data_IF_892184008594
#
_entry.id   IF_892184008594
#
_cell.length_a   1.000
_cell.length_b   1.000
_cell.length_c   1.000
_cell.angle_alpha   90.00
_cell.angle_beta   90.00
_cell.angle_gamma   90.00
#
_symmetry.space_group_name_H-M   'P 1'
#
loop_
_entity.id
_entity.type
_entity.pdbx_description
1 polymer ?
#
# COMPACT_ATOMS: atom_id res chain seq x y z
N UNK A 1 -11.82 -8.94 -1.70
CA UNK A 1 -12.05 -10.93 -1.52
C UNK A 1 -13.34 -11.24 -1.47
N UNK A 2 -13.63 -12.13 -2.12
CA UNK A 2 -15.28 -12.13 -2.46
C UNK A 2 -15.83 -12.97 -0.53
N UNK A 3 -14.97 -12.84 0.28
CA UNK A 3 -15.54 -13.54 1.49
C UNK A 3 -15.57 -12.13 2.29
N UNK A 4 -16.08 -11.25 2.42
CA UNK A 4 -15.96 -10.23 2.83
C UNK A 4 -17.79 -10.24 3.53
N UNK A 5 -18.49 -10.21 4.87
CA UNK A 5 -19.66 -10.72 5.67
C UNK A 5 -20.30 -11.72 5.09
N UNK A 6 -19.39 -12.76 4.69
CA UNK A 6 -20.25 -14.42 4.11
C UNK A 6 -20.16 -14.90 5.47
N UNK A 7 -20.05 -14.79 6.96
CA UNK A 7 -20.52 -15.83 7.94
C UNK A 7 -22.23 -15.48 8.04
N UNK A 8 -22.80 -16.53 8.89
CA UNK A 8 -24.11 -16.60 8.96
C UNK A 8 -24.07 -16.77 10.91
N UNK A 9 -25.26 -15.33 11.37
CA UNK A 9 -25.87 -15.58 12.59
C UNK A 9 -26.81 -16.82 12.83
N UNK A 10 -27.04 -17.27 12.17
CA UNK A 10 -27.91 -18.99 12.18
C UNK A 10 -27.05 -19.91 12.88
N UNK A 11 -27.13 -20.05 14.29
CA UNK A 11 -26.23 -20.54 15.40
C UNK A 11 -27.26 -21.37 15.83
N UNK A 12 -27.10 -22.65 16.18
CA UNK A 12 -27.71 -24.04 16.75
C UNK A 12 -28.42 -23.54 18.32
N UNK A 13 -29.57 -23.60 18.79
CA UNK A 13 -29.85 -23.41 19.93
C UNK A 13 -28.58 -23.95 21.09
N UNK A 14 -28.51 -22.93 21.81
CA UNK A 14 -27.32 -23.26 23.25
C UNK A 14 -26.15 -22.71 22.62
N UNK A 15 -25.82 -22.42 21.41
CA UNK A 15 -24.26 -22.22 21.10
C UNK A 15 -24.51 -19.97 21.42
N UNK A 16 -23.71 -19.62 22.27
CA UNK A 16 -23.47 -17.90 22.48
C UNK A 16 -21.86 -17.84 22.23
N UNK A 17 -21.47 -16.76 21.11
CA UNK A 17 -20.30 -16.56 20.36
C UNK A 17 -20.08 -15.45 21.64
N UNK A 18 -18.40 -15.74 22.08
CA UNK A 18 -17.72 -14.92 22.70
C UNK A 18 -18.08 -13.75 22.50
N UNK A 19 -17.78 -12.28 23.31
CA UNK A 19 -18.08 -11.42 22.94
C UNK A 19 -16.64 -10.70 21.98
N UNK A 20 -16.09 -11.07 22.22
CA UNK A 20 -14.27 -10.96 21.37
C UNK A 20 -13.97 -12.17 21.22
N UNK A 21 -13.19 -12.28 20.24
CA UNK A 21 -11.71 -13.00 19.37
C UNK A 21 -10.65 -13.71 20.58
N UNK A 22 -9.58 -14.52 19.64
CA UNK A 22 -8.45 -14.28 20.92
C UNK A 22 -7.21 -13.25 21.38
N UNK A 23 -7.69 -12.56 20.13
CA UNK A 23 -6.72 -11.01 20.27
C UNK A 23 -7.52 -9.78 21.31
N UNK A 24 -8.92 -10.10 21.36
CA UNK A 24 -9.65 -9.25 22.22
C UNK A 24 -10.69 -8.09 21.14
N UNK A 25 -10.30 -8.48 20.29
CA UNK A 25 -11.44 -7.56 19.22
C UNK A 25 -13.02 -8.26 19.46
N UNK A 26 -13.83 -7.15 19.10
CA UNK A 26 -15.16 -7.71 19.02
C UNK A 26 -15.49 -8.78 18.18
N UNK A 27 -16.33 -9.56 18.11
CA UNK A 27 -16.62 -10.41 16.91
C UNK A 27 -17.58 -10.32 16.02
N UNK A 28 -18.41 -9.32 16.29
CA UNK A 28 -19.45 -8.97 15.54
C UNK A 28 -19.29 -7.48 15.11
N UNK A 29 -19.16 -7.00 14.15
CA UNK A 29 -19.35 -5.93 13.56
C UNK A 29 -20.74 -5.69 12.52
N UNK A 30 -21.47 -4.80 12.72
CA UNK A 30 -22.64 -4.98 11.66
C UNK A 30 -23.74 -5.62 11.73
N UNK A 31 -23.75 -7.12 12.32
CA UNK A 31 -24.46 -8.17 12.36
C UNK A 31 -24.38 -9.11 11.77
N UNK A 32 -23.49 -9.68 11.59
CA UNK A 32 -22.62 -10.61 10.89
C UNK A 32 -20.76 -11.23 11.66
N UNK A 33 -20.76 -12.26 11.61
CA UNK A 33 -19.30 -13.22 12.04
C UNK A 33 -18.65 -13.15 10.82
N UNK A 34 -17.44 -12.62 10.35
CA UNK A 34 -16.44 -12.68 9.33
C UNK A 34 -15.80 -14.05 9.99
N UNK A 35 -15.45 -15.13 8.62
CA UNK A 35 -14.78 -16.06 8.75
C UNK A 35 -13.51 -16.18 7.80
N UNK A 36 -13.00 -14.99 7.90
CA UNK A 36 -11.76 -14.75 6.91
C UNK A 36 -10.56 -14.66 7.97
N UNK A 37 -9.57 -15.04 7.68
CA UNK A 37 -8.05 -15.33 8.61
C UNK A 37 -7.39 -13.89 8.40
N UNK A 38 -7.85 -13.03 7.75
CA UNK A 38 -6.66 -11.55 8.16
C UNK A 38 -7.71 -10.42 7.84
N UNK A 39 -6.87 -10.28 9.29
CA UNK A 39 -7.47 -9.14 10.26
C UNK A 39 -7.10 -7.52 9.18
N UNK A 40 -8.65 -6.98 9.69
CA UNK A 40 -8.11 -5.36 8.91
C UNK A 40 -7.81 -5.00 10.42
N UNK A 41 -6.76 -4.69 10.28
CA UNK A 41 -5.96 -3.72 11.79
C UNK A 41 -6.34 -1.91 11.53
N UNK A 42 -7.66 -1.91 12.73
CA UNK A 42 -7.68 -0.74 13.47
C UNK A 42 -6.59 -0.25 14.39
N UNK A 43 -4.88 0.66 13.92
CA UNK A 43 -4.75 1.91 14.31
C UNK A 43 -4.77 1.70 15.85
N UNK A 44 -3.74 1.88 16.53
CA UNK A 44 -3.08 2.34 17.57
C UNK A 44 -3.71 3.55 18.43
N UNK A 45 -4.65 3.72 19.47
CA UNK A 45 -5.04 4.71 20.19
C UNK A 45 -3.86 5.73 20.64
N UNK A 46 -3.66 6.73 19.46
CA UNK A 46 -3.75 8.12 19.79
C UNK A 46 -4.33 9.35 18.92
N UNK A 47 -4.72 10.05 19.95
CA UNK A 47 -5.87 10.91 19.62
C UNK A 47 -5.71 11.33 17.97
N UNK A 48 -6.98 10.55 17.08
CA UNK A 48 -7.45 10.67 15.96
C UNK A 48 -8.28 12.01 15.53
N UNK A 49 -7.09 12.84 15.25
CA UNK A 49 -7.30 14.42 14.73
C UNK A 49 -8.08 13.64 13.57
N UNK A 50 -9.06 14.10 12.59
CA UNK A 50 -9.14 13.65 11.62
C UNK A 50 -8.79 14.41 10.53
N UNK A 51 -7.23 13.46 10.55
CA UNK A 51 -6.01 13.89 9.42
C UNK A 51 -6.99 12.94 8.18
N UNK A 52 -6.82 13.91 7.05
CA UNK A 52 -7.53 13.38 6.01
C UNK A 52 -6.65 12.22 5.67
N UNK A 53 -6.86 11.09 5.43
CA UNK A 53 -5.94 9.67 5.22
C UNK A 53 -6.18 10.15 3.97
N UNK A 54 -4.81 10.29 3.63
CA UNK A 54 -4.26 9.93 1.98
C UNK A 54 -4.35 8.74 1.47
N UNK A 55 -5.29 8.91 0.66
CA UNK A 55 -5.72 7.68 -0.40
C UNK A 55 -4.12 7.55 -1.36
N UNK A 56 -3.21 6.66 -1.03
CA UNK A 56 -2.26 6.64 -2.22
C UNK A 56 -1.80 5.11 -3.00
N UNK A 57 -2.26 5.17 -3.93
CA UNK A 57 -2.05 3.93 -4.59
C UNK A 57 -1.01 3.70 -5.73
N UNK A 58 -0.11 2.81 -5.69
CA UNK A 58 0.74 2.61 -7.04
C UNK A 58 0.16 1.14 -7.91
N UNK A 59 0.65 1.28 -9.11
CA UNK A 59 0.72 0.17 -10.25
C UNK A 59 1.96 0.39 -10.78
N UNK A 60 2.64 -1.10 -11.55
CA UNK A 60 3.49 -0.64 -12.37
C UNK A 60 3.06 -2.33 -13.46
N UNK A 61 3.46 -1.63 -14.92
CA UNK A 61 3.49 -2.22 -15.87
C UNK A 61 4.43 -2.24 -16.96
N UNK A 62 4.89 -3.56 -17.51
CA UNK A 62 4.71 -4.63 -17.29
C UNK A 62 5.90 -5.03 -15.96
N UNK A 63 5.58 -5.74 -15.06
CA UNK A 63 6.04 -6.25 -14.01
C UNK A 63 6.15 -7.58 -13.41
N UNK A 64 7.07 -8.75 -14.97
CA UNK A 64 8.14 -8.14 -14.70
C UNK A 64 8.78 -7.41 -15.90
N UNK A 65 10.04 -6.92 -15.66
CA UNK A 65 10.18 -6.07 -16.92
C UNK A 65 11.90 -6.10 -17.50
N UNK A 66 11.99 -6.03 -18.94
CA UNK A 66 13.00 -5.83 -19.19
C UNK A 66 13.80 -4.92 -19.66
N UNK A 67 13.28 -3.71 -20.14
CA UNK A 67 13.66 -2.76 -21.06
C UNK A 67 13.24 -1.57 -19.97
N UNK A 68 12.01 -1.67 -19.58
CA UNK A 68 10.98 -0.09 -18.82
C UNK A 68 9.88 -0.75 -18.45
N UNK A 69 9.54 0.09 -17.55
CA UNK A 69 8.17 -0.16 -16.43
C UNK A 69 7.83 1.08 -16.66
N UNK A 70 6.23 0.75 -16.71
CA UNK A 70 5.12 2.07 -16.16
C UNK A 70 5.43 2.01 -14.72
N UNK A 71 5.17 3.17 -14.28
CA UNK A 71 5.00 2.99 -13.07
C UNK A 71 3.31 4.18 -12.86
N UNK A 72 2.60 3.71 -12.18
CA UNK A 72 1.11 4.87 -12.04
C UNK A 72 1.07 4.92 -10.63
N UNK A 73 1.09 6.15 -10.39
CA UNK A 73 1.05 7.06 -8.80
C UNK A 73 -0.66 7.65 -9.06
N UNK A 74 -1.46 7.05 -8.00
CA UNK A 74 -2.51 7.78 -7.63
C UNK A 74 -2.68 8.27 -6.24
N UNK A 75 -2.72 9.74 -6.13
CA UNK A 75 -2.56 10.67 -4.56
C UNK A 75 -4.16 11.24 -4.49
N UNK A 76 -4.89 11.19 -2.90
CA UNK A 76 -6.17 12.48 -3.06
C UNK A 76 -4.78 13.42 -2.27
N UNK A 77 -4.62 14.36 -3.29
CA UNK A 77 -4.37 15.83 -2.98
C UNK A 77 -2.66 15.52 -1.58
N UNK A 78 -1.80 15.76 -2.45
CA UNK A 78 -0.54 16.08 -1.58
C UNK A 78 0.23 17.10 -1.96
N UNK A 79 0.87 17.68 -0.73
CA UNK A 79 1.82 18.92 -0.88
C UNK A 79 3.10 18.85 -1.06
N UNK A 80 3.48 17.77 -0.85
CA UNK A 80 4.94 16.91 -1.17
C UNK A 80 4.99 16.07 -1.87
N UNK A 81 5.42 14.99 -3.05
CA UNK A 81 5.27 14.27 -3.24
C UNK A 81 6.95 13.96 -3.55
N UNK A 82 6.96 12.17 -3.19
CA UNK A 82 8.54 11.68 -3.59
C UNK A 82 7.92 10.58 -4.18
N UNK A 83 8.96 9.56 -5.36
CA UNK A 83 8.82 8.71 -5.83
C UNK A 83 9.88 8.09 -5.97
N UNK A 84 10.72 7.12 -5.21
CA UNK A 84 11.42 6.82 -5.23
C UNK A 84 11.88 5.17 -5.95
N UNK A 85 12.90 4.58 -5.98
CA UNK A 85 13.43 3.25 -6.13
C UNK A 85 14.50 2.76 -5.16
N UNK A 86 14.18 1.63 -4.36
CA UNK A 86 15.32 1.01 -3.36
C UNK A 86 15.55 -0.47 -3.90
N UNK A 87 16.82 -1.07 -3.21
CA UNK A 87 17.05 -2.10 -3.26
C UNK A 87 16.28 -3.02 -2.15
N UNK A 88 16.79 -4.15 -1.98
CA UNK A 88 16.41 -4.84 -1.34
C UNK A 88 17.25 -4.54 0.48
N UNK A 89 18.33 -3.58 0.06
CA UNK A 89 18.68 -3.36 1.69
C UNK A 89 18.34 -1.99 1.65
N UNK A 90 17.35 -1.79 1.48
CA UNK A 90 16.37 -0.13 1.52
C UNK A 90 17.35 0.81 1.21
N UNK A 91 18.54 0.66 0.39
CA UNK A 91 19.01 2.07 -0.49
C UNK A 91 18.13 2.31 -1.58
N UNK A 92 18.22 3.71 -1.27
CA UNK A 92 17.76 4.25 -2.81
C UNK A 92 18.71 4.11 -3.89
N UNK A 93 18.14 3.82 -4.87
CA UNK A 93 18.72 3.96 -6.82
C UNK A 93 18.68 4.80 -7.74
N UNK A 94 17.10 5.71 -7.33
CA UNK A 94 16.39 6.22 -8.30
C UNK A 94 15.63 7.10 -7.66
N UNK A 95 15.65 8.67 -8.00
CA UNK A 95 14.37 9.08 -7.86
C UNK A 95 13.30 9.49 -9.34
N UNK A 96 12.97 8.91 -8.94
CA UNK A 96 11.61 9.26 -10.54
C UNK A 96 10.91 9.99 -10.50
N UNK A 97 10.70 11.18 -9.38
CA UNK A 97 9.88 12.26 -9.78
C UNK A 97 9.71 12.79 -7.49
N UNK A 98 10.25 14.11 -7.30
CA UNK A 98 10.24 15.14 -6.69
C UNK A 98 9.23 16.28 -6.65
N UNK A 99 8.23 16.50 -6.17
CA UNK A 99 7.33 17.51 -5.97
C UNK A 99 6.92 18.11 -5.06
N UNK A 100 6.75 19.80 -5.03
CA UNK A 100 6.20 20.11 -4.10
C UNK A 100 4.84 21.12 -4.63
N UNK A 101 4.10 20.26 -5.16
CA UNK A 101 3.01 21.12 -5.89
C UNK A 101 1.69 20.32 -5.28
N UNK A 102 0.51 21.01 -5.12
CA UNK A 102 -0.91 20.82 -4.78
C UNK A 102 -2.04 19.83 -5.17
N UNK A 103 -0.99 19.61 -6.51
CA UNK A 103 -1.95 19.12 -8.07
C UNK A 103 -1.75 17.98 -8.25
N UNK A 104 -1.50 17.17 -7.53
CA UNK A 104 -0.75 15.51 -8.36
C UNK A 104 -2.02 15.04 -7.74
N UNK A 105 -2.90 14.49 -8.29
CA UNK A 105 -3.82 13.16 -8.25
C UNK A 105 -3.44 11.68 -8.81
N UNK A 106 -3.18 12.09 -10.27
CA UNK A 106 -2.83 10.80 -11.05
C UNK A 106 -1.44 11.40 -11.78
N UNK A 107 -0.33 10.33 -11.52
CA UNK A 107 0.25 10.70 -12.78
C UNK A 107 1.01 9.12 -13.30
N UNK A 108 2.20 9.09 -14.31
CA UNK A 108 2.45 7.73 -14.96
C UNK A 108 3.92 8.19 -15.08
N UNK A 109 5.02 7.52 -14.72
CA UNK A 109 6.30 7.61 -14.77
C UNK A 109 6.90 6.31 -15.45
N UNK A 110 8.64 6.68 -16.41
CA UNK A 110 8.62 5.68 -17.23
C UNK A 110 10.32 5.24 -15.92
N UNK A 111 10.56 4.24 -16.16
CA UNK A 111 11.87 3.70 -15.35
C UNK A 111 12.41 2.41 -16.15
N UNK A 112 13.26 2.64 -16.17
CA UNK A 112 13.76 1.72 -17.52
C UNK A 112 15.20 1.09 -16.97
N UNK A 113 15.15 0.77 -15.71
CA UNK A 113 16.40 0.37 -14.68
C UNK A 113 17.48 0.76 -14.56
N UNK A 114 17.29 1.84 -14.40
CA UNK A 114 18.74 2.49 -14.34
C UNK A 114 18.96 3.63 -13.05
N UNK A 115 20.05 3.58 -12.19
CA UNK A 115 20.00 4.56 -10.97
C UNK A 115 20.02 5.98 -11.64
N UNK A 116 19.75 6.87 -10.43
CA UNK A 116 20.58 8.41 -10.75
C UNK A 116 21.67 8.45 -10.94
N UNK A 117 22.52 7.86 -11.09
CA UNK A 117 23.55 8.15 -12.11
C UNK A 117 23.61 7.81 -13.45
N UNK A 118 22.58 6.72 -13.77
CA UNK A 118 22.84 6.59 -15.20
C UNK A 118 23.38 4.94 -15.19
N UNK A 119 23.41 4.20 -14.10
CA UNK A 119 24.30 3.11 -14.11
C UNK A 119 23.10 2.37 -14.00
N UNK A 120 23.06 0.77 -15.07
CA UNK A 120 21.98 -0.21 -15.32
C UNK A 120 22.49 -1.25 -14.13
N UNK A 121 21.05 -0.83 -13.87
CA UNK A 121 21.19 -1.96 -11.94
C UNK A 121 20.87 -3.50 -12.54
N UNK A 122 21.31 -5.05 -11.34
CA UNK A 122 21.33 -5.36 -11.91
C UNK A 122 19.60 -6.13 -12.12
N UNK A 123 19.57 -7.20 -12.60
CA UNK A 123 18.32 -8.20 -12.35
C UNK A 123 17.90 -8.32 -11.04
N UNK A 124 16.58 -8.39 -10.74
CA UNK A 124 16.56 -8.67 -8.93
C UNK A 124 15.09 -7.65 -8.86
N UNK A 125 14.76 -7.86 -7.34
CA UNK A 125 13.42 -6.73 -6.88
C UNK A 125 14.05 -5.87 -6.33
N UNK A 126 12.89 -4.62 -6.70
CA UNK A 126 12.98 -3.26 -6.24
C UNK A 126 12.12 -3.24 -6.00
N UNK A 127 11.80 -2.43 -4.98
CA UNK A 127 10.68 -1.69 -4.07
C UNK A 127 10.63 0.00 -4.64
N UNK A 128 9.52 0.15 -5.07
CA UNK A 128 8.56 1.57 -5.61
C UNK A 128 8.33 2.08 -4.37
N UNK A 129 8.51 3.47 -3.80
CA UNK A 129 8.33 4.32 -2.68
C UNK A 129 7.65 4.96 -2.86
N UNK A 130 6.17 5.53 -2.56
CA UNK A 130 5.76 6.65 -2.63
C UNK A 130 5.54 7.10 -1.34
N UNK A 131 6.06 8.41 -1.13
CA UNK A 131 6.40 9.10 0.07
C UNK A 131 5.47 10.83 -0.07
N UNK A 132 4.72 11.08 0.81
CA UNK A 132 3.93 12.26 1.48
C UNK A 132 4.75 13.08 2.40
N UNK A 133 5.23 14.14 2.07
CA UNK A 133 6.29 14.43 3.40
C UNK A 133 7.12 13.98 4.12
N UNK A 134 7.85 13.13 3.38
CA UNK A 134 9.29 12.17 3.87
C UNK A 134 8.55 11.27 4.30
N UNK A 135 7.18 11.16 4.59
CA UNK A 135 6.66 9.85 4.94
C UNK A 135 6.12 8.63 3.94
N UNK A 136 6.49 7.67 3.98
CA UNK A 136 5.77 6.68 3.34
C UNK A 136 4.58 6.42 2.85
N UNK A 137 3.92 6.61 2.31
CA UNK A 137 2.69 6.22 1.99
C UNK A 137 2.22 4.76 1.58
N UNK A 138 3.04 4.56 0.29
CA UNK A 138 2.39 3.66 -0.39
C UNK A 138 3.82 2.32 -1.05
N UNK A 139 4.13 1.59 -1.24
CA UNK A 139 4.75 0.87 -1.77
C UNK A 139 4.68 -0.05 -2.69
N UNK A 140 5.38 -0.61 -3.77
CA UNK A 140 4.52 -1.40 -5.04
C UNK A 140 6.13 -2.24 -5.16
N UNK A 141 6.42 -4.16 -5.05
CA UNK A 141 7.55 -4.56 -5.59
C UNK A 141 7.70 -4.80 -7.05
N UNK A 142 8.65 -4.37 -7.34
CA UNK A 142 8.73 -4.26 -8.97
C UNK A 142 9.63 -5.40 -9.06
N UNK A 143 10.26 -6.38 -10.34
CA UNK A 143 10.96 -7.39 -10.41
C UNK A 143 11.75 -6.57 -11.80
N UNK A 144 12.57 -6.64 -12.09
CA UNK A 144 13.61 -6.43 -13.37
C UNK A 144 14.29 -7.80 -14.05
N UNK A 145 14.32 -7.79 -15.08
CA UNK A 145 14.96 -9.26 -15.77
C UNK A 145 16.18 -9.65 -16.36
#
# INVERSE_FOLDING_TARGET
SPCIDAGTMDLPEGISLPATDLAGNPRVWGGSVDMGAYEFNPVSIGESRLQPQTVAHLTAMPNPFTHEISITAQLTTAVSVRITVHNLLGREVACLMEQTDNRLSLTSLQWDGRSSTGDILPAGVYLVSLSENNKPVASLRVVKE
#
